data_IF_256158268070
#
_entry.id   IF_256158268070
#
_cell.length_a   1.000
_cell.length_b   1.000
_cell.length_c   1.000
_cell.angle_alpha   90.00
_cell.angle_beta   90.00
_cell.angle_gamma   90.00
#
_symmetry.space_group_name_H-M   'P 1'
#
loop_
_entity.id
_entity.type
_entity.pdbx_description
1 polymer ?
#
# COMPACT_ATOMS: atom_id res chain seq x y z
N UNK A 1 -6.62 -38.77 10.11
CA UNK A 1 -5.78 -38.05 10.33
C UNK A 1 -6.12 -36.61 9.21
N UNK A 2 -7.13 -35.29 9.17
CA UNK A 2 -7.05 -34.46 8.18
C UNK A 2 -6.04 -33.44 7.89
N UNK A 3 -5.04 -33.85 6.88
CA UNK A 3 -4.55 -32.79 6.42
C UNK A 3 -4.80 -31.69 6.01
N UNK A 4 -4.13 -30.70 6.81
CA UNK A 4 -4.97 -28.85 7.23
C UNK A 4 -4.25 -28.68 5.51
N UNK A 5 -5.27 -28.18 4.48
CA UNK A 5 -4.92 -27.29 3.57
C UNK A 5 -4.19 -26.65 3.73
N UNK A 6 -2.90 -25.90 3.05
CA UNK A 6 -2.05 -24.80 3.36
C UNK A 6 -3.18 -23.08 3.46
N UNK A 7 -2.73 -22.44 4.23
CA UNK A 7 -3.90 -21.05 3.63
C UNK A 7 -3.83 -20.56 2.80
N UNK A 8 -4.87 -20.10 2.15
CA UNK A 8 -4.62 -19.74 1.08
C UNK A 8 -4.95 -17.53 1.19
N UNK A 9 -4.66 -17.31 2.47
CA UNK A 9 -5.79 -16.45 2.95
C UNK A 9 -4.10 -15.66 3.40
N UNK A 10 -3.61 -14.72 3.28
CA UNK A 10 -2.44 -13.94 3.68
C UNK A 10 -2.95 -12.51 5.15
N UNK A 11 -2.91 -12.83 6.45
CA UNK A 11 -3.14 -11.59 7.50
C UNK A 11 -1.98 -10.64 7.03
N UNK A 12 -2.33 -9.50 6.61
CA UNK A 12 -1.44 -8.20 7.01
C UNK A 12 -1.27 -7.30 8.41
N UNK A 13 -0.28 -7.64 8.96
CA UNK A 13 -0.56 -7.08 10.31
C UNK A 13 0.14 -5.46 10.22
N UNK A 14 -0.16 -4.63 10.08
CA UNK A 14 0.33 -3.28 9.69
C UNK A 14 1.36 -2.46 10.37
N UNK A 15 2.64 -3.27 10.24
CA UNK A 15 3.18 -3.27 11.34
C UNK A 15 4.65 -2.72 10.13
N UNK A 16 4.92 -1.42 10.69
CA UNK A 16 6.25 -1.00 9.74
C UNK A 16 5.49 0.28 8.98
N UNK A 17 6.50 1.57 8.90
CA UNK A 17 6.50 2.29 7.81
C UNK A 17 7.44 1.87 7.18
N UNK A 18 7.43 3.12 5.48
CA UNK A 18 8.70 3.04 4.50
C UNK A 18 8.74 4.27 4.52
N UNK A 19 9.91 4.96 4.08
CA UNK A 19 10.12 6.03 2.99
C UNK A 19 9.97 5.86 1.47
N UNK A 20 9.31 6.39 0.90
CA UNK A 20 8.65 5.87 -0.45
C UNK A 20 9.25 7.23 -1.66
N UNK A 21 10.25 6.68 -2.30
CA UNK A 21 10.43 7.58 -3.46
C UNK A 21 9.76 8.67 -3.59
N UNK A 22 8.97 9.13 -3.61
CA UNK A 22 7.90 9.94 -3.57
C UNK A 22 7.82 10.43 -2.54
N UNK A 23 8.65 11.29 -1.52
CA UNK A 23 8.60 11.69 -0.24
C UNK A 23 7.51 11.58 0.29
N UNK A 24 6.91 10.15 0.74
CA UNK A 24 5.84 9.92 1.72
C UNK A 24 6.18 8.71 2.86
N UNK A 25 5.76 9.08 3.42
CA UNK A 25 5.59 7.52 4.61
C UNK A 25 4.75 6.73 4.06
N UNK A 26 4.82 5.46 3.89
CA UNK A 26 4.02 4.02 3.61
C UNK A 26 3.64 3.17 4.84
N UNK A 27 2.28 2.91 4.86
CA UNK A 27 2.43 1.75 5.60
C UNK A 27 1.81 0.70 4.69
N UNK A 28 2.83 -0.67 4.26
CA UNK A 28 2.93 -1.34 3.21
C UNK A 28 1.37 -2.64 3.38
N UNK A 29 0.76 -2.42 2.73
CA UNK A 29 -0.85 -3.41 2.32
C UNK A 29 -0.59 -4.11 1.18
N UNK A 30 -1.26 -4.65 0.70
CA UNK A 30 -1.23 -5.89 -0.19
C UNK A 30 -0.47 -5.11 -1.61
N UNK A 31 1.17 -6.02 -1.57
CA UNK A 31 2.53 -5.39 -2.17
C UNK A 31 3.10 -6.70 -2.70
N UNK A 32 3.80 -6.65 -3.46
CA UNK A 32 4.41 -7.89 -3.75
C UNK A 32 5.33 -8.69 -2.72
N UNK A 33 5.88 -7.32 -2.05
CA UNK A 33 6.81 -7.64 -0.77
C UNK A 33 6.15 -8.32 0.29
N UNK A 34 4.94 -7.97 0.19
CA UNK A 34 4.18 -7.66 1.72
C UNK A 34 3.12 -9.65 1.09
N UNK A 35 2.61 -9.65 0.10
CA UNK A 35 1.77 -10.64 -0.01
C UNK A 35 2.38 -11.61 -1.18
N UNK A 36 2.90 -11.15 -2.26
CA UNK A 36 3.22 -11.66 -3.56
C UNK A 36 2.52 -11.05 -4.68
N UNK A 37 1.51 -10.50 -4.24
CA UNK A 37 0.73 -9.97 -5.18
C UNK A 37 1.19 -9.29 -6.46
N UNK A 38 0.42 -9.57 -7.88
CA UNK A 38 1.20 -9.34 -8.98
C UNK A 38 0.59 -8.28 -9.50
N UNK A 39 -1.12 -8.01 -9.44
CA UNK A 39 -2.18 -7.35 -10.35
C UNK A 39 -2.63 -6.39 -8.90
N UNK A 40 -1.95 -6.00 -8.30
CA UNK A 40 -2.51 -5.31 -7.10
C UNK A 40 -1.25 -4.95 -6.39
N UNK A 41 -1.40 -3.04 -6.26
CA UNK A 41 -0.16 -2.68 -5.23
C UNK A 41 -1.76 -1.67 -4.13
N UNK A 42 -1.16 -1.67 -3.12
CA UNK A 42 -2.16 -1.31 -2.38
C UNK A 42 -1.41 -0.31 -0.54
N UNK A 43 -1.35 0.54 -0.72
CA UNK A 43 -0.89 1.31 0.33
C UNK A 43 -1.50 1.82 1.42
N UNK A 44 -1.41 2.22 2.69
CA UNK A 44 -2.40 3.09 3.44
C UNK A 44 -0.97 4.35 3.48
N UNK A 45 -1.38 5.38 3.38
CA UNK A 45 -0.72 6.44 3.82
C UNK A 45 -1.71 7.84 4.76
N UNK A 46 -0.81 8.22 6.43
CA UNK A 46 -1.24 9.46 6.77
C UNK A 46 -0.56 10.79 6.17
N UNK A 47 -1.54 11.38 5.65
CA UNK A 47 -0.19 13.08 5.37
C UNK A 47 -1.14 14.08 6.16
N UNK A 48 0.14 14.80 6.26
CA UNK A 48 -0.08 16.08 7.08
C UNK A 48 -0.27 16.77 6.77
N UNK A 49 -1.05 18.29 7.27
CA UNK A 49 -1.14 19.17 6.30
C UNK A 49 0.14 19.96 5.61
N UNK A 50 -0.21 20.46 4.98
CA UNK A 50 0.37 20.94 3.65
C UNK A 50 1.58 20.03 3.18
N UNK A 51 1.63 19.24 3.46
CA UNK A 51 2.12 18.34 2.61
C UNK A 51 2.29 17.40 1.06
N UNK A 52 3.09 17.40 0.15
CA UNK A 52 2.67 16.51 -1.11
C UNK A 52 3.79 15.41 -1.07
N UNK A 53 3.28 14.62 -1.90
CA UNK A 53 4.34 14.18 -2.68
C UNK A 53 4.54 14.71 -4.02
N UNK A 54 6.22 14.36 -4.19
CA UNK A 54 6.88 14.67 -5.60
C UNK A 54 6.36 14.11 -6.60
N UNK A 55 6.30 14.98 -7.46
CA UNK A 55 5.45 14.68 -8.98
C UNK A 55 6.55 13.32 -9.34
N UNK A 56 5.73 12.33 -10.25
CA UNK A 56 6.02 11.36 -10.46
C UNK A 56 5.20 10.20 -11.51
N UNK A 57 5.83 9.84 -12.71
CA UNK A 57 4.99 8.90 -13.44
C UNK A 57 4.82 7.39 -12.99
N UNK A 58 3.72 7.16 -13.21
CA UNK A 58 3.10 5.32 -12.81
C UNK A 58 3.07 4.88 -14.47
N UNK A 59 4.60 4.32 -14.53
CA UNK A 59 4.42 3.26 -15.65
C UNK A 59 4.37 2.00 -15.51
N UNK A 60 3.36 1.29 -16.29
CA UNK A 60 2.58 -0.07 -16.81
C UNK A 60 1.38 0.49 -15.72
N UNK A 61 0.71 1.31 -14.86
CA UNK A 61 -0.07 0.90 -14.47
C UNK A 61 -1.19 2.05 -14.31
N UNK A 62 -2.30 1.57 -14.04
CA UNK A 62 -3.09 2.52 -13.67
C UNK A 62 -3.31 3.33 -12.13
N UNK A 63 -3.84 3.93 -11.17
CA UNK A 63 -3.68 4.53 -10.22
C UNK A 63 -5.36 5.39 -9.28
N UNK A 64 -5.55 4.24 -7.96
CA UNK A 64 -7.06 5.01 -7.92
C UNK A 64 -6.34 5.91 -6.39
N UNK A 65 -6.77 6.38 -5.80
CA UNK A 65 -6.63 7.22 -4.63
C UNK A 65 -8.18 7.41 -3.65
N UNK A 66 -7.86 6.31 -2.70
CA UNK A 66 -9.46 6.72 -1.70
C UNK A 66 -9.06 7.49 -0.15
N UNK A 67 -9.82 8.36 -0.11
CA UNK A 67 -9.64 9.50 0.59
C UNK A 67 -10.55 9.04 2.34
N UNK A 68 -9.80 8.30 2.74
CA UNK A 68 -10.86 7.69 4.09
C UNK A 68 -11.10 9.07 4.90
N UNK A 69 -10.01 9.62 5.28
CA UNK A 69 -10.78 10.91 5.98
C UNK A 69 -9.76 12.11 6.31
N UNK A 70 -10.32 13.36 5.86
CA UNK A 70 -10.10 14.86 5.61
C UNK A 70 -10.28 15.32 3.93
N UNK A 71 -9.03 15.88 3.51
CA UNK A 71 -9.55 16.41 1.88
C UNK A 71 -8.16 16.27 1.40
N UNK A 72 -8.39 16.35 0.01
CA UNK A 72 -7.05 16.12 -0.71
C UNK A 72 -7.72 17.38 -2.24
N UNK A 73 -6.69 17.98 -3.18
CA UNK A 73 -6.26 18.77 -3.76
C UNK A 73 -5.56 18.29 -5.19
#
# INVERSE_FOLDING_TARGET
MSAHSKPTCKVIRGRGTYEGKQALTYVSGIAAETTGSQGICMHLLNIPPKERAKAHLHENHETAIYVISGQAI
#
